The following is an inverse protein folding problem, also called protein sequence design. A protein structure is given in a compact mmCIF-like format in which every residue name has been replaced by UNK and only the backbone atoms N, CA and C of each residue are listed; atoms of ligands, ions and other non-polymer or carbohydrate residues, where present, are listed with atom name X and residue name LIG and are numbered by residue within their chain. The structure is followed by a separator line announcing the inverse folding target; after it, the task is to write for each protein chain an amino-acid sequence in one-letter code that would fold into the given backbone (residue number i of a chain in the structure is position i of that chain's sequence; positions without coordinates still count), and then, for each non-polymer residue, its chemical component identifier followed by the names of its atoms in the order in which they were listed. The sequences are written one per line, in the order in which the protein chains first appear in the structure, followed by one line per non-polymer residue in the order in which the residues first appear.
data_IF_908203322088
#
_entry.id   IF_908203322088
#
_cell.length_a   1.000
_cell.length_b   1.000
_cell.length_c   1.000
_cell.angle_alpha   90.00
_cell.angle_beta   90.00
_cell.angle_gamma   90.00
#
_symmetry.space_group_name_H-M   'P 1'
#
loop_
_entity.id
_entity.type
_entity.pdbx_description
1 polymer ?
#
# COMPACT_ATOMS: atom_id res chain seq x y z
N UNK A 1 30.33 -6.96 12.58
CA UNK A 1 30.88 -5.28 12.60
C UNK A 1 31.72 -4.54 11.26
N UNK A 2 31.18 -3.72 10.19
CA UNK A 2 31.77 -3.07 8.91
C UNK A 2 32.53 -1.89 9.78
N UNK A 3 34.01 -1.62 8.95
CA UNK A 3 34.29 -0.72 9.16
C UNK A 3 33.99 -0.08 7.57
N UNK A 4 33.62 1.11 8.38
CA UNK A 4 33.38 1.81 7.11
C UNK A 4 34.77 2.89 6.29
N UNK A 5 34.84 2.61 4.72
CA UNK A 5 35.79 3.06 3.98
C UNK A 5 37.23 2.57 4.40
N UNK A 6 37.13 1.39 3.88
CA UNK A 6 38.03 1.22 1.97
C UNK A 6 37.91 0.09 1.34
N UNK A 7 38.18 0.18 0.05
CA UNK A 7 37.43 -0.63 -1.03
C UNK A 7 38.50 -1.88 -1.02
N UNK A 8 37.29 -3.06 0.03
CA UNK A 8 38.42 -4.16 -0.15
C UNK A 8 38.93 -5.16 1.24
N UNK A 9 37.82 -5.15 2.30
CA UNK A 9 38.07 -5.79 3.41
C UNK A 9 36.63 -6.87 3.72
N UNK A 10 36.75 -7.83 4.09
CA UNK A 10 35.48 -8.82 4.35
C UNK A 10 34.85 -8.45 5.41
N UNK A 11 33.48 -8.16 5.31
CA UNK A 11 33.13 -7.58 6.23
C UNK A 11 32.96 -8.27 7.86
N UNK A 12 33.69 -8.56 8.37
CA UNK A 12 33.77 -8.51 9.97
C UNK A 12 34.99 -8.89 9.97
N UNK A 13 35.04 -7.57 11.02
CA UNK A 13 36.43 -7.69 12.40
C UNK A 13 36.49 -8.50 13.28
N UNK A 14 37.28 -8.83 13.91
CA UNK A 14 37.12 -9.77 14.98
C UNK A 14 38.02 -9.38 16.25
N UNK A 15 38.92 -8.05 16.02
CA UNK A 15 39.61 -7.82 16.71
C UNK A 15 38.70 -6.76 17.61
N UNK A 16 39.17 -6.41 19.46
CA UNK A 16 38.08 -6.38 20.36
C UNK A 16 39.16 -5.21 20.84
N UNK A 17 39.88 -4.66 20.14
CA UNK A 17 40.76 -3.12 20.29
C UNK A 17 40.67 -2.70 18.75
N UNK A 18 39.57 -2.67 18.08
CA UNK A 18 39.70 -2.06 16.58
C UNK A 18 39.54 -0.36 16.54
N UNK A 19 40.89 -0.11 16.27
CA UNK A 19 40.84 1.63 16.18
C UNK A 19 39.99 2.44 15.12
N UNK A 20 38.78 1.36 14.46
CA UNK A 20 38.14 1.90 13.32
C UNK A 20 36.93 1.92 14.17
N UNK A 21 36.00 2.56 13.89
CA UNK A 21 34.36 2.48 14.17
C UNK A 21 33.52 1.54 13.76
N UNK A 22 32.99 0.61 14.54
CA UNK A 22 32.50 -0.78 14.03
C UNK A 22 30.97 0.10 13.88
N UNK A 23 30.64 0.65 12.55
CA UNK A 23 29.01 1.21 12.54
C UNK A 23 28.25 -0.03 11.47
N UNK A 24 27.63 -0.19 13.13
CA UNK A 24 26.09 -1.00 12.49
C UNK A 24 25.26 -0.41 11.71
N UNK A 25 25.17 -0.40 10.03
CA UNK A 25 24.38 0.11 9.16
C UNK A 25 22.53 0.17 9.87
N UNK A 26 22.43 1.49 10.12
CA UNK A 26 21.15 1.92 10.24
C UNK A 26 19.98 0.81 10.32
N UNK A 27 18.97 0.42 11.25
CA UNK A 27 18.03 -0.58 10.53
C UNK A 27 16.86 -0.41 9.83
N UNK A 28 16.83 1.39 9.24
CA UNK A 28 15.71 1.80 8.84
C UNK A 28 15.98 2.36 7.11
N UNK A 29 17.17 1.97 6.43
CA UNK A 29 17.59 2.83 4.97
C UNK A 29 16.78 2.94 3.99
N UNK A 30 16.04 1.93 3.88
CA UNK A 30 14.62 1.62 3.15
C UNK A 30 13.39 1.68 3.22
N UNK A 31 12.63 2.32 2.80
CA UNK A 31 11.29 2.43 2.91
C UNK A 31 10.46 1.04 2.97
N UNK A 32 9.21 0.90 3.49
CA UNK A 32 8.97 -0.60 3.42
C UNK A 32 7.47 -0.26 2.29
N UNK A 33 8.00 -1.47 1.05
CA UNK A 33 7.44 -1.52 -0.42
C UNK A 33 5.69 -1.56 0.32
N UNK A 34 5.15 -2.53 1.37
CA UNK A 34 4.09 -2.77 1.39
C UNK A 34 3.25 -1.57 1.81
N UNK A 35 3.92 -0.43 2.84
CA UNK A 35 3.30 0.29 3.72
C UNK A 35 3.18 1.61 2.79
N UNK A 36 3.54 1.29 1.69
CA UNK A 36 3.89 2.82 0.66
C UNK A 36 2.81 2.22 -0.06
N UNK A 37 2.19 1.18 0.05
CA UNK A 37 1.06 0.64 -0.55
C UNK A 37 -0.39 1.19 0.15
N UNK A 38 -0.09 1.31 1.26
CA UNK A 38 -1.34 1.40 2.88
C UNK A 38 -0.84 0.88 3.51
N UNK A 39 -1.15 -0.75 3.59
CA UNK A 39 -1.11 -1.09 4.67
C UNK A 39 0.40 -2.43 4.83
N UNK A 40 1.47 -2.46 5.67
CA UNK A 40 1.99 -3.43 6.09
C UNK A 40 1.81 -4.34 7.26
N UNK A 41 1.32 -5.93 6.42
CA UNK A 41 1.39 -6.94 7.76
C UNK A 41 2.08 -6.95 8.93
N UNK A 42 3.19 -6.42 8.89
CA UNK A 42 4.34 -6.30 10.43
C UNK A 42 3.93 -5.35 10.59
N UNK A 43 3.19 -4.20 10.69
CA UNK A 43 2.75 -2.85 11.34
C UNK A 43 3.78 -2.55 12.11
N UNK A 44 3.89 -1.87 13.40
CA UNK A 44 5.00 -0.95 13.91
C UNK A 44 5.95 -1.62 13.86
N UNK A 45 6.35 -2.84 14.07
CA UNK A 45 7.25 -4.01 14.10
C UNK A 45 8.02 -3.96 13.06
N UNK A 46 7.63 -3.13 11.70
CA UNK A 46 7.99 -3.69 10.26
C UNK A 46 9.74 -3.20 10.68
N UNK A 47 10.73 -4.00 9.87
CA UNK A 47 12.19 -3.76 9.45
C UNK A 47 12.37 -2.99 8.88
N UNK A 48 11.76 -2.51 7.75
CA UNK A 48 11.29 -1.21 7.10
C UNK A 48 10.93 0.16 7.48
N UNK A 49 11.40 1.04 7.10
CA UNK A 49 11.06 2.34 7.24
C UNK A 49 9.20 2.82 6.94
N UNK A 50 8.54 2.72 7.69
CA UNK A 50 6.90 3.62 7.35
C UNK A 50 7.03 4.84 7.61
N UNK A 51 7.04 5.46 6.46
CA UNK A 51 6.51 6.84 6.49
C UNK A 51 5.14 7.30 6.54
N UNK A 52 4.72 7.74 7.31
CA UNK A 52 3.67 8.58 7.37
C UNK A 52 3.36 9.92 7.04
N UNK A 53 2.41 10.53 5.97
CA UNK A 53 2.56 11.52 5.18
C UNK A 53 1.52 12.07 5.73
N UNK A 54 1.17 13.60 6.31
CA UNK A 54 0.12 14.08 5.97
C UNK A 54 -0.67 14.15 5.06
N UNK A 55 -1.36 13.88 4.63
CA UNK A 55 -2.65 14.40 3.75
C UNK A 55 -2.69 15.72 3.61
N UNK A 56 -2.52 16.07 2.31
CA UNK A 56 -2.68 17.60 2.19
C UNK A 56 -4.11 18.23 1.26
N UNK A 57 -4.66 19.02 2.50
CA UNK A 57 -6.04 19.29 2.52
C UNK A 57 -6.90 19.63 1.39
N UNK A 58 -5.52 20.40 0.26
CA UNK A 58 -5.90 21.22 -0.85
C UNK A 58 -6.39 20.03 -1.88
N UNK A 59 -4.90 19.28 -1.67
CA UNK A 59 -5.64 17.93 -2.91
C UNK A 59 -6.69 17.16 -2.27
N UNK A 60 -7.19 17.02 -1.01
CA UNK A 60 -8.42 16.17 -0.76
C UNK A 60 -9.42 16.97 -0.75
N UNK A 61 -9.48 17.99 -0.94
CA UNK A 61 -10.65 19.00 -1.76
C UNK A 61 -10.74 19.08 -2.76
N UNK A 62 -10.20 18.51 -3.78
CA UNK A 62 -9.88 18.18 -5.22
C UNK A 62 -8.84 19.02 -5.98
N UNK A 63 -8.10 19.69 -5.71
CA UNK A 63 -6.78 20.24 -6.41
C UNK A 63 -5.87 20.70 -5.25
N UNK A 64 -4.91 20.52 -5.48
CA UNK A 64 -3.30 20.87 -4.72
C UNK A 64 -2.92 21.49 -6.06
N UNK A 65 -2.28 23.30 -5.92
CA UNK A 65 -1.83 23.98 -6.97
C UNK A 65 0.05 23.54 -6.68
N UNK A 66 0.24 22.76 -5.88
CA UNK A 66 1.98 22.43 -6.17
C UNK A 66 1.80 21.11 -6.60
N UNK A 67 0.45 20.36 -7.27
CA UNK A 67 0.56 19.06 -7.68
C UNK A 67 1.30 18.59 -6.77
N UNK A 68 2.41 17.29 -7.84
CA UNK A 68 3.17 16.28 -7.78
C UNK A 68 4.35 16.54 -6.83
N UNK A 69 4.67 17.69 -6.95
CA UNK A 69 5.90 18.51 -5.98
C UNK A 69 5.05 18.83 -4.65
N UNK A 70 4.21 18.79 -4.01
CA UNK A 70 3.78 19.13 -3.09
C UNK A 70 4.68 18.48 -1.84
N UNK A 71 5.03 19.06 -0.71
CA UNK A 71 5.43 18.53 0.34
C UNK A 71 4.62 17.79 1.13
N UNK A 72 3.28 17.60 0.55
CA UNK A 72 2.20 16.88 1.98
C UNK A 72 1.77 16.03 1.14
N UNK A 73 1.31 14.62 1.86
CA UNK A 73 1.32 13.67 0.73
C UNK A 73 -0.16 13.68 -0.09
N UNK A 74 0.27 13.00 -1.07
CA UNK A 74 -0.56 12.79 -2.24
C UNK A 74 -0.70 11.46 -2.03
N UNK A 75 -2.57 10.56 -2.11
CA UNK A 75 -2.24 9.29 -2.57
C UNK A 75 -1.81 9.02 -3.90
N UNK A 76 -0.93 8.03 -4.07
CA UNK A 76 -0.24 7.74 -5.17
C UNK A 76 -1.32 6.73 -5.79
N UNK A 77 -2.69 7.23 -6.65
CA UNK A 77 -2.89 6.36 -7.36
C UNK A 77 -2.30 6.07 -8.39
N UNK A 78 -2.26 4.20 -8.71
CA UNK A 78 -1.36 3.82 -9.70
C UNK A 78 -2.22 4.41 -10.61
N UNK A 79 -1.02 4.25 -11.85
CA UNK A 79 -1.45 4.71 -13.47
C UNK A 79 -2.58 3.84 -13.64
N UNK A 80 -2.41 2.34 -13.01
CA UNK A 80 -3.59 1.09 -13.63
C UNK A 80 -4.93 1.47 -13.23
N UNK A 81 -5.34 2.57 -12.48
CA UNK A 81 -6.53 3.05 -12.28
C UNK A 81 -7.14 4.15 -12.46
N UNK A 82 -6.49 5.04 -13.32
CA UNK A 82 -6.67 6.05 -14.50
C UNK A 82 -7.59 5.51 -15.67
N UNK A 83 -9.01 6.08 -15.83
CA UNK A 83 -9.45 5.77 -16.60
C UNK A 83 -9.48 5.61 -17.87
N UNK A 84 -7.91 6.27 -18.46
CA UNK A 84 -7.74 6.80 -19.58
C UNK A 84 -6.94 5.66 -20.02
N UNK A 85 -6.17 5.21 -18.88
CA UNK A 85 -5.29 3.88 -19.22
C UNK A 85 -5.58 2.42 -19.12
N UNK A 86 -6.95 2.15 -18.47
CA UNK A 86 -7.49 1.20 -18.63
C UNK A 86 -8.95 1.41 -19.38
N UNK A 87 -8.45 0.62 -20.65
CA UNK A 87 -9.91 0.15 -21.39
C UNK A 87 -11.10 -0.06 -20.80
N UNK A 88 -11.91 0.37 -20.28
CA UNK A 88 -12.74 -0.13 -19.76
C UNK A 88 -14.02 -0.83 -20.08
N UNK A 89 -13.44 -2.50 -20.27
CA UNK A 89 -14.15 -3.04 -20.89
C UNK A 89 -15.75 -2.45 -20.57
N UNK A 90 -16.68 -2.55 -21.17
CA UNK A 90 -18.01 -2.20 -20.82
C UNK A 90 -18.85 -3.51 -20.19
N UNK A 91 -18.92 -3.38 -18.86
CA UNK A 91 -19.91 -4.13 -18.05
C UNK A 91 -20.95 -4.88 -18.47
N UNK A 92 -21.15 -5.28 -19.95
CA UNK A 92 -22.24 -6.38 -20.71
C UNK A 92 -22.74 -6.92 -19.28
N UNK A 93 -23.76 -6.53 -18.64
CA UNK A 93 -24.36 -6.95 -17.70
C UNK A 93 -25.21 -8.04 -18.63
N UNK A 94 -24.94 -9.11 -18.52
CA UNK A 94 -25.44 -10.46 -18.89
C UNK A 94 -27.01 -10.45 -18.17
N UNK A 95 -28.03 -9.53 -18.88
CA UNK A 95 -29.66 -9.91 -17.88
C UNK A 95 -29.95 -11.63 -18.26
N UNK A 96 -29.29 -12.11 -17.13
CA UNK A 96 -29.83 -13.25 -16.73
C UNK A 96 -31.48 -13.20 -16.11
N UNK A 97 -31.96 -12.95 -16.92
CA UNK A 97 -33.73 -12.66 -16.14
C UNK A 97 -33.83 -13.88 -15.24
N UNK A 98 -34.04 -13.61 -14.17
CA UNK A 98 -34.52 -13.97 -12.48
C UNK A 98 -35.92 -14.39 -13.48
N UNK A 99 -36.38 -15.41 -13.94
CA UNK A 99 -38.27 -15.75 -14.11
C UNK A 99 -38.30 -16.34 -12.65
N UNK A 100 -38.95 -15.74 -11.73
CA UNK A 100 -39.90 -15.88 -10.63
C UNK A 100 -40.36 -17.19 -10.66
N UNK A 101 -40.18 -18.04 -9.43
CA UNK A 101 -40.53 -19.22 -9.42
C UNK A 101 -42.28 -19.56 -9.04
N UNK A 102 -43.00 -20.03 -9.84
CA UNK A 102 -44.15 -20.25 -9.58
C UNK A 102 -44.94 -20.43 -7.93
N UNK A 103 -45.81 -19.22 -8.73
CA UNK A 103 -46.50 -19.17 -7.04
C UNK A 103 -46.98 -20.24 -6.47
N UNK A 104 -46.57 -20.75 -5.25
CA UNK A 104 -47.06 -21.97 -4.44
C UNK A 104 -48.51 -21.92 -4.14
N UNK A 105 -49.43 -22.67 -4.94
CA UNK A 105 -51.04 -22.93 -5.00
C UNK A 105 -51.31 -23.78 -3.74
N UNK A 106 -50.96 -22.88 -2.19
CA UNK A 106 -51.58 -23.30 -1.11
C UNK A 106 -52.64 -22.90 -1.16
N UNK A 107 -53.91 -23.35 -1.40
CA UNK A 107 -55.58 -23.05 -0.99
C UNK A 107 -55.36 -23.13 0.93
N UNK A 108 -55.67 -21.93 1.41
CA UNK A 108 -55.59 -21.40 2.91
C UNK A 108 -57.51 -22.12 2.86
N UNK A 109 -57.11 -23.11 3.80
CA UNK A 109 -58.81 -23.39 4.62
C UNK A 109 -58.83 -22.76 5.84
N UNK A 110 -60.29 -22.16 5.80
CA UNK A 110 -60.75 -21.62 7.09
C UNK A 110 -60.47 -22.16 8.24
N UNK A 111 -59.94 -22.06 9.00
CA UNK A 111 -60.22 -22.81 10.94
C UNK A 111 -61.64 -22.63 11.20
N UNK A 112 -61.98 -23.29 11.83
CA UNK A 112 -63.28 -23.60 12.64
C UNK A 112 -63.75 -23.11 13.35
#
# INVERSE_FOLDING_TARGET
AYIQRMTGFSGSCSNKDCSFLHVKPAPKTQSCPWYDQGFCKDGPLCKYRHVHQAMCPDYFTGFCPKGPKCQLGHPKMSAALHPRIVKAKPMVYHQKRWTLPPACSSRAQPAP
#
